data_IF_636476869475
#
_entry.id   IF_636476869475
#
_cell.length_a   1.000
_cell.length_b   1.000
_cell.length_c   1.000
_cell.angle_alpha   90.00
_cell.angle_beta   90.00
_cell.angle_gamma   90.00
#
_symmetry.space_group_name_H-M   'P 1'
#
loop_
_entity.id
_entity.type
_entity.pdbx_description
1 polymer ?
#
# COMPACT_ATOMS: atom_id res chain seq x y z
N UNK A 1 -11.63 31.32 27.83
CA UNK A 1 -12.70 31.05 26.47
C UNK A 1 -12.04 29.89 26.05
N UNK A 2 -11.90 28.77 27.10
CA UNK A 2 -10.42 28.06 26.28
C UNK A 2 -11.36 26.32 26.33
N UNK A 3 -12.77 25.95 27.05
CA UNK A 3 -12.38 24.64 27.87
C UNK A 3 -13.89 24.11 26.80
N UNK A 4 -14.21 24.67 25.86
CA UNK A 4 -15.91 24.47 25.19
C UNK A 4 -15.39 24.15 23.58
N UNK A 5 -14.30 25.06 22.87
CA UNK A 5 -13.73 24.51 21.79
C UNK A 5 -12.85 23.29 21.52
N UNK A 6 -12.19 22.87 22.73
CA UNK A 6 -11.68 21.87 23.11
C UNK A 6 -12.37 20.07 22.72
N UNK A 7 -13.50 20.42 23.75
CA UNK A 7 -14.47 19.16 23.75
C UNK A 7 -14.86 18.53 22.82
N UNK A 8 -15.48 20.28 21.78
CA UNK A 8 -16.03 19.58 20.43
C UNK A 8 -15.29 18.96 19.68
N UNK A 9 -13.71 19.88 19.09
CA UNK A 9 -12.58 19.08 18.44
C UNK A 9 -12.42 17.39 18.88
N UNK A 10 -11.85 17.43 20.03
CA UNK A 10 -11.46 16.36 20.72
C UNK A 10 -13.14 14.75 20.02
N UNK A 11 -14.02 15.19 20.23
CA UNK A 11 -15.25 14.63 20.44
C UNK A 11 -15.24 13.90 19.16
N UNK A 12 -15.31 15.07 17.92
CA UNK A 12 -14.74 14.82 16.37
C UNK A 12 -13.46 14.05 15.86
N UNK A 13 -12.77 13.80 16.35
CA UNK A 13 -11.44 13.43 16.06
C UNK A 13 -11.96 12.28 16.67
N UNK A 14 -11.90 11.52 17.48
CA UNK A 14 -13.06 10.44 18.18
C UNK A 14 -14.05 9.95 17.56
N UNK A 15 -14.94 10.17 16.90
CA UNK A 15 -15.62 10.18 16.35
C UNK A 15 -15.31 9.60 14.51
N UNK A 16 -14.47 10.24 13.88
CA UNK A 16 -13.95 9.76 12.52
C UNK A 16 -12.95 8.64 12.76
N UNK A 17 -12.37 8.89 13.94
CA UNK A 17 -11.16 7.79 14.26
C UNK A 17 -11.40 6.40 14.60
N UNK A 18 -12.50 6.35 15.26
CA UNK A 18 -13.59 5.21 15.80
C UNK A 18 -14.49 4.81 13.97
N UNK A 19 -14.92 5.26 13.30
CA UNK A 19 -15.46 4.98 12.28
C UNK A 19 -14.33 4.62 11.36
N UNK A 20 -12.95 5.16 11.36
CA UNK A 20 -12.36 4.76 10.15
C UNK A 20 -11.89 3.55 10.90
N UNK A 21 -11.43 3.08 11.97
CA UNK A 21 -10.74 2.16 12.62
C UNK A 21 -11.62 0.79 12.78
N UNK A 22 -13.38 1.14 12.58
CA UNK A 22 -14.23 0.20 12.73
C UNK A 22 -14.64 -0.79 11.60
N UNK A 23 -13.95 0.68 10.50
CA UNK A 23 -14.47 -0.04 9.03
C UNK A 23 -12.95 -0.95 8.70
N UNK A 24 -11.81 -0.60 8.85
CA UNK A 24 -10.74 -1.15 8.71
C UNK A 24 -10.36 -2.62 9.64
N UNK A 25 -10.91 -2.75 10.71
CA UNK A 25 -11.28 -4.08 11.77
C UNK A 25 -12.22 -4.83 10.83
N UNK A 26 -13.37 -4.34 10.05
CA UNK A 26 -13.91 -5.25 9.12
C UNK A 26 -13.74 -5.60 8.05
N UNK A 27 -12.81 -4.85 7.49
CA UNK A 27 -12.18 -4.84 6.42
C UNK A 27 -10.93 -6.26 6.54
N UNK A 28 -10.13 -5.89 7.62
CA UNK A 28 -9.46 -7.32 7.77
C UNK A 28 -10.20 -8.35 8.26
N UNK A 29 -11.41 -8.96 9.09
CA UNK A 29 -12.01 -9.92 9.15
C UNK A 29 -12.38 -10.35 7.81
N UNK A 30 -12.48 -9.51 7.19
CA UNK A 30 -12.89 -10.38 5.52
C UNK A 30 -11.97 -10.68 4.63
N UNK A 31 -10.90 -10.27 4.77
CA UNK A 31 -9.47 -10.32 3.92
C UNK A 31 -8.94 -11.73 5.05
N UNK A 32 -9.34 -12.16 6.39
CA UNK A 32 -8.86 -13.18 7.04
C UNK A 32 -10.06 -14.14 6.87
N UNK A 33 -11.39 -14.16 6.39
CA UNK A 33 -12.30 -15.16 6.01
C UNK A 33 -11.41 -15.65 4.61
N UNK A 34 -11.16 -14.67 4.11
CA UNK A 34 -10.75 -15.03 2.39
C UNK A 34 -9.67 -15.78 2.40
N UNK A 35 -8.59 -15.61 3.11
CA UNK A 35 -7.44 -16.37 3.19
C UNK A 35 -7.81 -17.70 3.63
N UNK A 36 -8.49 -17.93 4.77
CA UNK A 36 -8.93 -19.29 5.49
C UNK A 36 -9.42 -20.15 4.14
N UNK A 37 -10.35 -19.46 3.07
CA UNK A 37 -10.83 -20.10 2.46
C UNK A 37 -9.88 -20.45 1.23
N UNK A 38 -8.85 -19.56 0.96
CA UNK A 38 -7.90 -20.03 -0.22
C UNK A 38 -7.20 -20.77 0.66
N UNK A 39 -6.58 -21.37 1.75
CA UNK A 39 -6.05 -22.31 2.74
C UNK A 39 -6.81 -23.58 2.23
N UNK A 40 -8.07 -23.46 2.89
CA UNK A 40 -8.89 -24.77 2.41
C UNK A 40 -9.07 -25.49 0.57
N UNK A 41 -8.86 -24.42 0.15
CA UNK A 41 -8.94 -24.99 -1.82
C UNK A 41 -7.65 -25.11 -2.09
N UNK A 42 -6.61 -24.57 -2.04
CA UNK A 42 -5.09 -24.68 -2.40
C UNK A 42 -4.50 -25.44 -1.20
N UNK A 43 -4.35 -25.97 -0.34
CA UNK A 43 -3.57 -26.65 1.06
C UNK A 43 -2.41 -25.48 1.38
N UNK A 44 -1.74 -26.10 2.72
CA UNK A 44 -0.87 -24.99 3.49
C UNK A 44 0.39 -24.91 3.05
N UNK A 45 0.57 -26.11 1.63
CA UNK A 45 2.28 -25.83 1.33
C UNK A 45 1.95 -24.54 0.19
N UNK A 46 1.38 -24.48 -0.78
CA UNK A 46 1.28 -23.20 -1.75
C UNK A 46 0.46 -22.10 -1.35
N UNK A 47 -0.24 -22.10 -0.10
CA UNK A 47 -0.38 -20.99 0.38
C UNK A 47 0.92 -19.88 1.13
N UNK A 48 1.82 -20.86 1.93
CA UNK A 48 3.02 -20.24 2.23
C UNK A 48 3.63 -19.94 1.25
N UNK A 49 4.23 -20.51 0.02
CA UNK A 49 4.72 -20.29 -0.96
C UNK A 49 3.67 -18.82 -1.32
N UNK A 50 2.57 -18.35 -1.24
CA UNK A 50 2.03 -17.10 -2.09
C UNK A 50 2.24 -16.25 -0.80
N UNK A 51 2.05 -16.42 0.29
CA UNK A 51 2.30 -15.31 1.54
C UNK A 51 3.56 -15.35 1.65
N UNK A 52 4.71 -15.93 1.19
CA UNK A 52 6.27 -15.33 0.67
C UNK A 52 6.14 -14.18 -0.32
N UNK A 53 5.67 -14.90 -1.35
CA UNK A 53 5.87 -13.93 -2.42
C UNK A 53 4.87 -12.61 -2.13
N UNK A 54 3.48 -12.28 -1.66
CA UNK A 54 3.14 -11.48 -1.13
C UNK A 54 3.88 -10.65 -0.31
N UNK A 55 4.61 -11.10 0.70
CA UNK A 55 5.42 -10.35 1.48
C UNK A 55 6.52 -10.04 0.59
N UNK A 56 7.24 -10.20 -0.22
CA UNK A 56 8.38 -9.94 -1.05
C UNK A 56 7.41 -8.52 -2.03
N UNK A 57 6.42 -8.63 -2.19
CA UNK A 57 5.44 -7.41 -3.16
C UNK A 57 5.22 -6.32 -2.48
N UNK A 58 4.93 -6.65 -1.13
CA UNK A 58 4.85 -5.70 -0.24
C UNK A 58 5.76 -5.23 0.24
N UNK A 59 7.04 -5.49 0.66
CA UNK A 59 8.39 -4.97 0.49
C UNK A 59 8.17 -3.71 -0.66
N UNK A 60 8.58 -4.71 -1.70
CA UNK A 60 8.87 -3.92 -3.32
C UNK A 60 8.04 -2.66 -3.27
N UNK A 61 6.51 -2.93 -3.10
CA UNK A 61 5.69 -1.71 -3.14
C UNK A 61 5.84 -0.50 -2.02
N UNK A 62 6.15 -1.22 -0.96
CA UNK A 62 6.44 -0.22 0.46
C UNK A 62 7.65 0.92 0.13
N UNK A 63 8.50 0.04 -0.51
CA UNK A 63 9.54 1.03 -1.18
C UNK A 63 9.68 2.59 -1.75
N UNK A 64 8.58 1.92 -3.12
CA UNK A 64 8.06 2.67 -4.25
C UNK A 64 7.55 3.99 -3.45
N UNK A 65 6.61 3.66 -2.76
CA UNK A 65 5.43 4.19 -2.45
C UNK A 65 5.76 5.86 -1.07
N UNK A 66 6.71 4.82 -0.45
CA UNK A 66 7.45 5.58 0.70
C UNK A 66 7.11 7.13 0.56
N UNK A 67 8.25 7.42 -0.50
CA UNK A 67 8.30 9.17 -0.03
C UNK A 67 6.96 9.59 -1.34
N UNK A 68 6.42 9.33 -2.06
CA UNK A 68 4.79 10.15 -2.39
C UNK A 68 3.51 9.97 -1.67
N UNK A 69 3.95 9.00 -0.98
CA UNK A 69 2.77 8.85 -0.09
C UNK A 69 2.55 9.95 0.79
N UNK A 70 3.69 10.30 1.65
CA UNK A 70 4.49 11.16 2.52
C UNK A 70 3.64 12.95 1.91
N UNK A 71 4.55 12.89 0.45
CA UNK A 71 4.28 14.11 -0.41
C UNK A 71 2.11 14.04 -0.84
N UNK A 72 1.58 13.31 -1.01
CA UNK A 72 0.50 12.70 -1.33
C UNK A 72 -0.26 13.92 -0.45
N UNK A 73 -0.10 13.26 0.94
CA UNK A 73 -0.67 13.19 2.23
C UNK A 73 -0.27 15.12 2.75
N UNK A 74 0.56 15.27 2.58
CA UNK A 74 0.93 16.78 2.47
C UNK A 74 0.67 17.79 1.83
N UNK A 75 1.00 17.42 0.53
CA UNK A 75 0.43 18.15 -0.39
C UNK A 75 -0.97 18.37 -0.63
N UNK A 76 -1.91 17.51 -0.78
CA UNK A 76 -2.98 17.11 -1.00
C UNK A 76 -3.89 18.01 0.40
N UNK A 77 -3.51 17.99 1.70
CA UNK A 77 -4.05 19.35 2.59
C UNK A 77 -3.24 20.27 2.54
N UNK A 78 -2.20 20.86 2.09
CA UNK A 78 -2.13 22.12 2.00
C UNK A 78 -2.80 23.23 0.79
N UNK A 79 -3.07 22.40 -0.10
CA UNK A 79 -3.90 22.58 -1.31
C UNK A 79 -5.24 22.91 -1.22
N UNK A 80 -5.99 22.35 -0.18
CA UNK A 80 -7.33 21.92 -0.36
C UNK A 80 -8.38 23.48 0.05
N UNK A 81 -7.26 24.48 0.94
CA UNK A 81 -8.34 25.66 0.98
C UNK A 81 -7.67 26.84 0.08
N UNK A 82 -6.75 26.70 -0.83
CA UNK A 82 -5.90 27.88 -1.28
C UNK A 82 -6.46 27.51 -2.95
N UNK A 83 -6.54 26.16 -3.70
CA UNK A 83 -6.69 25.95 -4.99
C UNK A 83 -6.92 24.94 -5.17
N UNK A 84 -8.83 24.41 -5.48
CA UNK A 84 -9.34 23.00 -5.69
C UNK A 84 -8.48 22.52 -6.99
N UNK A 85 -7.86 23.45 -8.25
CA UNK A 85 -7.95 22.88 -9.42
C UNK A 85 -6.61 22.76 -9.24
N UNK A 86 -5.74 22.96 -8.12
CA UNK A 86 -4.29 22.57 -8.13
C UNK A 86 -3.76 21.00 -7.45
N UNK A 87 -5.17 20.75 -6.74
CA UNK A 87 -5.25 19.44 -5.89
C UNK A 87 -5.77 18.21 -7.40
N UNK A 88 -6.09 18.57 -8.17
CA UNK A 88 -6.31 17.51 -9.36
C UNK A 88 -5.13 17.14 -9.94
N UNK A 89 -4.53 18.20 -10.14
CA UNK A 89 -2.88 18.58 -11.07
C UNK A 89 -1.50 17.86 -10.06
N UNK A 90 -1.92 17.81 -8.90
CA UNK A 90 -0.78 17.12 -8.12
C UNK A 90 -1.33 15.64 -7.88
N UNK A 91 -2.83 15.35 -7.53
CA UNK A 91 -3.06 14.17 -7.67
C UNK A 91 -2.41 13.42 -8.94
N UNK A 92 -2.91 13.89 -9.79
CA UNK A 92 -2.69 13.38 -11.38
C UNK A 92 -1.37 13.25 -11.56
N UNK A 93 -0.22 13.89 -11.06
CA UNK A 93 1.19 13.60 -10.95
C UNK A 93 1.66 13.03 -9.87
N UNK A 94 1.61 13.01 -8.32
CA UNK A 94 1.16 12.09 -7.75
C UNK A 94 1.49 10.18 -8.26
N UNK A 95 0.02 10.65 -8.97
CA UNK A 95 -0.45 9.26 -9.74
C UNK A 95 0.77 8.45 -10.60
N UNK A 96 1.04 9.26 -11.43
CA UNK A 96 2.05 9.40 -12.53
C UNK A 96 3.09 9.08 -12.32
N UNK A 97 3.66 9.81 -11.50
CA UNK A 97 5.27 9.57 -10.96
C UNK A 97 5.27 8.19 -10.05
N UNK A 98 4.05 7.62 -9.04
CA UNK A 98 3.41 6.54 -8.25
C UNK A 98 3.93 5.81 -9.36
N UNK A 99 3.22 5.58 -10.63
CA UNK A 99 3.35 4.09 -11.19
C UNK A 99 4.26 3.97 -11.33
N UNK A 100 5.22 5.04 -12.35
CA UNK A 100 6.11 5.55 -13.03
C UNK A 100 7.54 4.78 -12.12
N UNK A 101 7.75 5.12 -10.79
CA UNK A 101 8.75 4.43 -9.34
C UNK A 101 8.06 3.21 -9.31
N UNK A 102 6.89 2.87 -9.40
CA UNK A 102 6.80 1.34 -8.87
C UNK A 102 6.89 0.46 -9.79
N UNK A 103 6.94 0.70 -11.06
CA UNK A 103 8.04 0.03 -12.42
C UNK A 103 9.32 -0.22 -12.44
N UNK A 104 9.71 1.33 -12.11
CA UNK A 104 11.55 1.09 -11.96
C UNK A 104 12.07 0.40 -10.51
N UNK A 105 11.04 0.43 -9.18
CA UNK A 105 11.26 -0.50 -7.70
C UNK A 105 11.47 -1.87 -8.60
N UNK A 106 10.44 -2.19 -9.05
CA UNK A 106 10.41 -3.89 -9.66
C UNK A 106 11.10 -3.61 -10.62
N UNK A 107 11.99 -3.46 -11.66
CA UNK A 107 13.02 -3.66 -12.64
C UNK A 107 14.05 -3.74 -11.86
N UNK A 108 13.86 -2.85 -11.09
CA UNK A 108 15.66 -2.90 -10.06
C UNK A 108 15.66 -4.13 -9.00
N UNK A 109 14.13 -4.77 -8.72
CA UNK A 109 14.17 -5.77 -7.85
C UNK A 109 14.11 -7.17 -8.43
N UNK A 110 13.75 -7.42 -9.42
CA UNK A 110 14.02 -7.92 -10.51
C UNK A 110 15.30 -8.11 -10.99
N UNK A 111 16.03 -7.05 -11.14
CA UNK A 111 17.92 -7.30 -11.39
C UNK A 111 18.75 -7.87 -10.14
N UNK A 112 18.03 -7.15 -9.16
CA UNK A 112 18.92 -7.66 -8.13
C UNK A 112 18.87 -9.07 -7.84
N UNK A 113 17.69 -9.67 -7.54
CA UNK A 113 17.10 -11.12 -7.76
C UNK A 113 17.96 -11.87 -8.54
N UNK A 114 18.19 -11.51 -9.84
CA UNK A 114 19.25 -12.18 -10.81
C UNK A 114 20.82 -12.36 -10.71
N UNK A 115 21.18 -11.28 -10.11
CA UNK A 115 22.54 -11.04 -9.54
C UNK A 115 23.35 -11.42 -8.66
N UNK A 116 21.93 -11.64 -7.73
CA UNK A 116 22.00 -12.22 -6.10
C UNK A 116 22.79 -13.42 -6.41
N UNK A 117 24.07 -14.27 -6.48
CA UNK A 117 24.78 -15.23 -6.04
C UNK A 117 23.79 -16.08 -4.67
N UNK A 118 23.24 -17.19 -5.57
CA UNK A 118 21.99 -18.25 -5.05
C UNK A 118 22.89 -18.57 -4.17
N UNK A 119 22.52 -18.42 -2.60
CA UNK A 119 23.62 -18.78 -1.61
C UNK A 119 22.78 -20.78 -1.73
N UNK A 120 24.10 -21.00 -2.40
CA UNK A 120 23.81 -22.58 -2.31
C UNK A 120 22.70 -23.51 -2.82
N UNK A 121 22.65 -23.92 -4.28
CA UNK A 121 21.40 -25.12 -4.83
C UNK A 121 21.30 -25.87 -3.79
N UNK A 122 20.26 -26.08 -2.39
CA UNK A 122 20.08 -26.97 -1.85
C UNK A 122 17.77 -26.61 -2.65
N UNK A 123 18.03 -27.54 -3.36
CA UNK A 123 16.63 -27.74 -3.82
C UNK A 123 15.42 -27.40 -3.15
N UNK A 124 15.52 -27.43 -1.84
CA UNK A 124 14.55 -27.63 -0.76
C UNK A 124 14.28 -25.81 0.14
N UNK A 125 15.25 -25.29 -0.52
CA UNK A 125 15.20 -23.60 0.22
C UNK A 125 14.28 -22.87 -0.49
N UNK A 126 13.39 -22.62 0.02
CA UNK A 126 12.30 -21.52 -0.10
C UNK A 126 12.80 -20.28 -1.19
N UNK A 127 14.24 -19.61 -1.16
CA UNK A 127 14.85 -19.09 -1.99
C UNK A 127 14.51 -19.39 -3.59
N UNK A 128 15.35 -20.48 -3.58
CA UNK A 128 14.66 -20.76 -5.28
C UNK A 128 12.87 -21.04 -5.72
N UNK A 129 12.24 -21.29 -5.25
CA UNK A 129 10.70 -20.88 -5.10
C UNK A 129 10.12 -19.56 -5.91
N UNK A 130 10.88 -18.57 -5.03
CA UNK A 130 10.85 -17.32 -5.04
C UNK A 130 11.74 -16.57 -6.48
N UNK A 131 12.78 -16.75 -6.52
CA UNK A 131 13.60 -16.86 -7.68
C UNK A 131 12.50 -17.02 -9.16
N UNK A 132 12.50 -18.43 -9.06
CA UNK A 132 11.85 -19.10 -10.28
C UNK A 132 10.44 -18.47 -10.64
N UNK A 133 9.57 -18.69 -9.75
CA UNK A 133 8.22 -18.10 -10.14
C UNK A 133 8.58 -16.58 -10.56
N UNK A 134 9.22 -15.64 -9.51
CA UNK A 134 8.88 -14.39 -10.19
C UNK A 134 9.68 -14.29 -11.34
N UNK A 135 10.77 -15.05 -11.82
CA UNK A 135 11.12 -15.29 -13.45
C UNK A 135 10.25 -15.48 -14.04
N UNK A 136 9.50 -16.31 -13.95
CA UNK A 136 8.33 -17.16 -14.53
C UNK A 136 7.06 -16.16 -15.26
N UNK A 137 6.63 -15.18 -14.07
CA UNK A 137 5.90 -14.58 -14.05
C UNK A 137 5.58 -12.92 -13.83
N UNK A 138 6.61 -12.74 -14.27
CA UNK A 138 7.22 -11.22 -13.83
C UNK A 138 6.19 -10.04 -14.52
N UNK A 139 5.35 -10.32 -15.74
CA UNK A 139 3.90 -9.49 -15.79
C UNK A 139 2.96 -9.54 -15.09
N UNK A 140 3.07 -10.57 -14.25
CA UNK A 140 1.65 -10.89 -13.16
C UNK A 140 2.35 -10.03 -12.10
N UNK A 141 3.73 -10.37 -11.35
CA UNK A 141 4.58 -9.23 -10.46
C UNK A 141 3.97 -8.22 -10.32
N UNK A 142 4.77 -7.39 -11.83
CA UNK A 142 4.61 -6.45 -12.15
C UNK A 142 3.12 -5.78 -12.16
N UNK A 143 2.05 -6.54 -12.65
CA UNK A 143 0.70 -5.48 -12.20
C UNK A 143 0.37 -5.43 -10.98
N UNK A 144 0.71 -6.96 -10.14
CA UNK A 144 0.23 -6.75 -8.58
C UNK A 144 0.78 -5.43 -8.12
N UNK A 145 2.14 -5.02 -8.03
CA UNK A 145 3.02 -4.72 -7.55
C UNK A 145 2.44 -3.16 -7.90
N UNK A 146 1.90 -2.81 -8.98
CA UNK A 146 0.66 -1.45 -9.66
C UNK A 146 -0.45 -1.26 -9.14
N UNK A 147 -0.87 -2.45 -8.88
CA UNK A 147 -2.63 -2.64 -8.71
C UNK A 147 -1.99 -2.16 -7.40
N UNK A 148 -1.14 -2.81 -6.38
CA UNK A 148 -1.25 -2.59 -4.84
C UNK A 148 -0.59 -0.83 -4.82
N UNK A 149 0.36 0.23 -5.71
CA UNK A 149 0.78 1.09 -5.47
C UNK A 149 -0.30 1.69 -5.47
N UNK A 150 -0.93 2.11 -7.03
CA UNK A 150 -2.50 2.67 -6.84
C UNK A 150 -3.20 2.21 -5.53
N UNK A 151 -3.52 1.20 -4.94
CA UNK A 151 -4.30 0.99 -3.40
C UNK A 151 -3.33 2.04 -2.66
N UNK A 152 -2.59 1.96 -2.77
CA UNK A 152 -1.41 2.78 -0.96
C UNK A 152 -1.89 4.37 -1.23
N UNK A 153 -1.56 4.79 -2.95
CA UNK A 153 -1.14 5.65 -2.74
C UNK A 153 -3.02 6.62 -2.41
N UNK A 154 -3.76 5.99 -3.24
CA UNK A 154 -4.90 6.34 -3.05
C UNK A 154 -5.56 6.57 -1.54
N UNK A 155 -5.02 5.67 -0.61
CA UNK A 155 -4.99 5.50 0.82
C UNK A 155 -4.30 6.83 1.45
N UNK A 156 -3.37 6.90 0.65
CA UNK A 156 -2.68 8.28 1.63
C UNK A 156 -3.34 9.68 0.87
N UNK A 157 -4.10 9.84 -0.35
CA UNK A 157 -5.16 10.57 -0.70
C UNK A 157 -6.05 11.22 0.07
N UNK A 158 -6.70 9.97 0.39
CA UNK A 158 -7.96 9.63 1.30
C UNK A 158 -7.63 10.50 2.78
N UNK A 159 -6.44 10.11 3.19
CA UNK A 159 -6.42 9.95 4.58
C UNK A 159 -5.98 11.63 4.68
N UNK A 160 -5.10 12.56 3.36
CA UNK A 160 -4.95 13.74 3.18
C UNK A 160 -6.28 14.44 3.36
N UNK A 161 -7.15 14.09 2.59
CA UNK A 161 -8.49 14.71 2.22
C UNK A 161 -9.40 14.60 4.23
N UNK A 162 -9.05 13.71 4.86
CA UNK A 162 -9.70 13.47 6.22
C UNK A 162 -8.86 14.06 7.45
N UNK A 163 -7.98 14.09 7.16
CA UNK A 163 -7.47 15.12 8.21
C UNK A 163 -7.93 16.50 8.36
N UNK A 164 -8.18 16.89 6.91
CA UNK A 164 -8.97 18.27 6.75
C UNK A 164 -10.56 18.33 7.53
N UNK A 165 -11.23 17.48 7.01
CA UNK A 165 -12.37 17.11 7.60
C UNK A 165 -12.89 17.21 9.43
N UNK A 166 -11.76 16.94 9.86
CA UNK A 166 -11.91 16.96 11.06
C UNK A 166 -11.43 18.11 11.96
N UNK A 167 -10.63 19.03 10.96
CA UNK A 167 -10.41 20.15 11.52
C UNK A 167 -11.69 21.57 11.05
N UNK A 168 -12.16 21.41 9.99
CA UNK A 168 -13.16 22.57 9.62
C UNK A 168 -14.54 22.28 9.54
N UNK A 169 -15.20 21.82 10.86
CA UNK A 169 -16.34 21.41 10.96
C UNK A 169 -17.10 21.67 12.74
#
# INVERSE_FOLDING_TARGET
>A
MTDTETRSISGRIWRGTAWTSGANILARIGTFLGNLAIIRLLGLDLTGQLGLIESWVGLITMFAVFGLNLAATKYVSQYLETDRERIGVITGTVLFWGGALAIGVCAAGYLLLLNLPSPGLAPDTIWSTVQITLGGYFWLVLALVMMTSLRQLVAGIVYGLHAFRVFVW
#
